data_IF_639724620145
#
_entry.id   IF_639724620145
#
_cell.length_a   1.000
_cell.length_b   1.000
_cell.length_c   1.000
_cell.angle_alpha   90.00
_cell.angle_beta   90.00
_cell.angle_gamma   90.00
#
_symmetry.space_group_name_H-M   'P 1'
#
loop_
_entity.id
_entity.type
_entity.pdbx_description
1 polymer ?
#
# COMPACT_ATOMS: atom_id res chain seq x y z
N UNK A 1 -6.22 -3.89 11.15
CA UNK A 1 -6.17 -4.23 9.86
C UNK A 1 -6.85 -3.04 8.77
N UNK A 2 -6.76 -2.80 7.87
CA UNK A 2 -7.42 -1.34 7.61
C UNK A 2 -8.67 -1.23 7.27
N UNK A 3 -9.14 -2.80 6.94
CA UNK A 3 -10.37 -2.60 7.27
C UNK A 3 -11.35 -2.49 8.08
N UNK A 4 -10.66 -2.98 9.37
CA UNK A 4 -10.77 -3.06 10.97
C UNK A 4 -10.99 -1.08 11.09
N UNK A 5 -9.93 -0.46 10.92
CA UNK A 5 -9.30 0.57 11.19
C UNK A 5 -10.67 1.60 10.54
N UNK A 6 -10.76 1.60 9.28
CA UNK A 6 -11.71 2.52 8.58
C UNK A 6 -13.29 2.06 8.51
N UNK A 7 -13.56 0.54 9.02
CA UNK A 7 -14.91 -0.13 8.68
C UNK A 7 -15.29 -0.41 7.37
N UNK A 8 -14.40 -0.01 6.44
CA UNK A 8 -14.44 -0.45 4.71
C UNK A 8 -14.38 -1.63 4.91
N UNK A 9 -15.39 -2.81 3.63
CA UNK A 9 -14.74 -4.28 3.60
C UNK A 9 -13.52 -4.11 2.49
N UNK A 10 -12.73 -5.65 3.22
CA UNK A 10 -11.46 -6.10 2.41
C UNK A 10 -11.70 -5.77 1.06
N UNK A 11 -12.76 -6.05 0.30
CA UNK A 11 -13.21 -6.22 -1.21
C UNK A 11 -12.69 -4.75 -1.37
N UNK A 12 -13.71 -3.52 -1.28
CA UNK A 12 -13.20 -2.27 -1.52
C UNK A 12 -12.22 -1.71 -1.09
N UNK A 13 -11.23 -2.07 0.08
CA UNK A 13 -10.31 -1.63 0.00
C UNK A 13 -9.18 -2.01 -0.70
N UNK A 14 -9.07 -3.45 -1.42
CA UNK A 14 -8.41 -3.88 -2.28
C UNK A 14 -8.87 -2.97 -3.95
N UNK A 15 -9.53 -2.56 -4.08
CA UNK A 15 -10.06 -1.75 -4.95
C UNK A 15 -9.60 -0.13 -4.87
N UNK A 16 -9.69 0.56 -3.64
CA UNK A 16 -9.18 1.68 -3.83
C UNK A 16 -7.63 1.86 -3.49
N UNK A 17 -7.15 0.88 -2.99
CA UNK A 17 -5.84 0.47 -2.87
C UNK A 17 -5.02 0.96 -4.29
N UNK A 18 -5.30 0.28 -5.22
CA UNK A 18 -4.85 0.32 -6.37
C UNK A 18 -5.29 1.72 -7.08
N UNK A 19 -6.69 2.43 -7.02
CA UNK A 19 -6.62 3.82 -7.15
C UNK A 19 -6.01 4.69 -6.68
N UNK A 20 -5.28 4.57 -5.49
CA UNK A 20 -4.36 5.48 -4.66
C UNK A 20 -2.93 4.99 -5.28
N UNK A 21 -2.15 4.37 -5.48
CA UNK A 21 -1.26 3.95 -6.21
C UNK A 21 -1.17 3.95 -7.67
N UNK A 22 -2.19 4.30 -8.64
CA UNK A 22 -2.23 4.64 -10.22
C UNK A 22 -2.17 6.37 -9.70
N UNK A 23 -2.75 7.03 -8.41
CA UNK A 23 -2.69 8.18 -8.54
C UNK A 23 -1.40 9.09 -7.89
N UNK A 24 -0.65 8.06 -7.17
CA UNK A 24 0.88 8.06 -6.63
C UNK A 24 0.79 8.45 -5.49
N UNK A 25 -0.31 8.41 -4.83
CA UNK A 25 -0.75 8.50 -3.09
C UNK A 25 -0.04 7.45 -2.21
N UNK A 26 0.13 6.34 -2.57
CA UNK A 26 0.12 5.20 -1.97
C UNK A 26 1.74 4.60 -1.87
N UNK A 27 2.22 4.49 -1.37
CA UNK A 27 3.39 3.20 -1.38
C UNK A 27 3.82 2.01 -0.61
N UNK A 28 4.57 0.93 -1.15
CA UNK A 28 4.33 -0.19 -0.62
C UNK A 28 6.09 -0.62 0.03
N UNK A 29 5.67 -0.21 1.65
CA UNK A 29 7.19 -0.23 2.53
C UNK A 29 7.96 -1.68 2.25
N UNK A 30 7.63 -2.53 3.15
CA UNK A 30 7.68 -3.42 3.43
C UNK A 30 6.36 -5.33 2.78
N UNK A 31 7.27 -5.94 2.86
CA UNK A 31 5.93 -7.30 3.35
C UNK A 31 6.47 -8.05 4.30
N UNK A 32 5.59 -8.14 5.49
CA UNK A 32 6.10 -8.55 6.65
C UNK A 32 4.61 -9.15 6.98
N UNK A 33 4.97 -10.25 8.59
CA UNK A 33 3.93 -10.88 9.35
C UNK A 33 2.64 -9.26 9.52
N UNK A 34 1.31 -9.95 9.23
CA UNK A 34 0.51 -8.77 10.21
C UNK A 34 0.43 -9.67 11.69
N UNK A 35 1.01 -8.54 12.45
CA UNK A 35 0.93 -8.81 13.57
C UNK A 35 -0.76 -8.89 14.56
N UNK A 36 -1.94 -9.03 13.77
CA UNK A 36 -2.84 -9.38 14.17
C UNK A 36 -3.68 -10.65 13.28
N UNK A 37 -3.09 -10.85 12.62
CA UNK A 37 -3.86 -11.97 12.00
C UNK A 37 -3.02 -13.39 11.58
N UNK A 38 -1.57 -12.44 12.13
CA UNK A 38 -0.19 -13.84 11.66
C UNK A 38 -0.12 -14.01 9.88
N UNK A 39 -0.61 -13.75 9.12
CA UNK A 39 -0.51 -13.93 7.82
C UNK A 39 0.57 -12.83 7.08
N UNK A 40 1.02 -12.80 5.83
CA UNK A 40 2.29 -12.02 5.41
C UNK A 40 0.81 -10.74 4.52
N UNK A 41 1.38 -9.43 5.13
CA UNK A 41 1.10 -9.01 4.80
C UNK A 41 1.56 -7.81 3.78
N UNK A 42 0.89 -6.58 3.40
CA UNK A 42 1.90 -5.85 2.48
C UNK A 42 1.70 -4.26 3.53
N UNK A 43 2.68 -3.90 4.21
CA UNK A 43 2.91 -2.39 4.82
C UNK A 43 2.40 -1.34 4.06
N UNK A 44 1.72 -0.75 3.80
CA UNK A 44 1.35 0.57 2.42
C UNK A 44 1.65 1.88 3.71
N UNK A 45 1.72 2.77 2.99
CA UNK A 45 1.76 4.24 3.30
C UNK A 45 1.40 5.34 2.89
N UNK A 46 1.02 6.97 3.30
CA UNK A 46 0.51 7.40 2.19
C UNK A 46 2.09 8.51 2.41
N UNK A 47 3.26 8.17 3.19
CA UNK A 47 4.54 9.58 3.24
C UNK A 47 4.92 9.79 1.70
N UNK A 48 5.32 10.52 1.41
CA UNK A 48 6.02 10.82 -0.01
C UNK A 48 7.13 10.57 0.28
N UNK A 49 7.84 10.72 1.40
CA UNK A 49 9.08 10.29 1.66
C UNK A 49 9.11 9.24 1.66
N UNK A 50 9.03 8.10 1.49
CA UNK A 50 8.80 6.28 1.17
C UNK A 50 8.35 6.40 -0.01
N UNK A 51 7.93 7.74 -0.88
CA UNK A 51 7.97 7.45 -2.70
C UNK A 51 9.21 7.06 -3.19
N UNK A 52 10.11 6.21 -2.42
CA UNK A 52 11.06 5.99 -3.11
C UNK A 52 11.28 5.56 -4.96
N UNK A 53 11.72 5.86 -5.51
CA UNK A 53 11.63 6.36 -6.55
C UNK A 53 11.17 5.08 -7.68
N UNK A 54 10.29 4.93 -8.50
CA UNK A 54 10.39 4.24 -9.04
C UNK A 54 11.60 4.75 -9.95
N UNK A 55 12.38 3.61 -10.06
CA UNK A 55 14.00 3.44 -10.87
C UNK A 55 13.14 3.46 -12.73
N UNK A 56 12.39 4.93 -12.87
CA UNK A 56 12.47 4.60 -14.14
C UNK A 56 13.53 5.16 -14.81
N UNK A 57 14.09 3.92 -15.22
CA UNK A 57 15.75 4.01 -15.80
C UNK A 57 15.70 4.62 -17.19
N UNK A 58 15.65 6.30 -17.36
CA UNK A 58 15.46 7.08 -18.58
C UNK A 58 15.77 6.01 -19.89
N UNK A 59 15.38 5.08 -20.46
CA UNK A 59 15.96 4.89 -22.04
C UNK A 59 16.01 6.31 -22.84
N UNK A 60 16.98 7.05 -22.71
CA UNK A 60 17.44 7.83 -23.52
C UNK A 60 19.07 8.31 -23.35
#
# INVERSE_FOLDING_TARGET
MVSEATGVPQKNICRYKRDLECSGRLWEIKKDYCEKTGFKAWYITTNPEFSELSDQLSLF
#
